data_IF_421156929559
#
_entry.id   IF_421156929559
#
_cell.length_a   1.000
_cell.length_b   1.000
_cell.length_c   1.000
_cell.angle_alpha   90.00
_cell.angle_beta   90.00
_cell.angle_gamma   90.00
#
_symmetry.space_group_name_H-M   'P 1'
#
loop_
_entity.id
_entity.type
_entity.pdbx_description
1 polymer ?
#
# COMPACT_ATOMS: atom_id res chain seq x y z
N UNK A 1 5.94 33.23 -82.33
CA UNK A 1 5.00 34.44 -82.10
C UNK A 1 3.85 33.83 -80.99
N UNK A 2 3.81 35.18 -80.11
CA UNK A 2 2.72 35.55 -79.56
C UNK A 2 2.67 34.38 -78.15
N UNK A 3 3.32 35.18 -77.17
CA UNK A 3 2.40 36.50 -76.23
C UNK A 3 1.74 35.77 -75.13
N UNK A 4 2.08 35.71 -73.90
CA UNK A 4 1.33 36.55 -73.23
C UNK A 4 1.82 36.02 -71.38
N UNK A 5 2.45 36.92 -70.53
CA UNK A 5 2.99 36.70 -69.23
C UNK A 5 1.15 36.81 -68.78
N UNK A 6 1.44 36.44 -67.59
CA UNK A 6 0.58 36.89 -66.23
C UNK A 6 0.72 35.96 -64.93
N UNK A 7 1.92 37.17 -63.97
CA UNK A 7 2.18 36.88 -62.44
C UNK A 7 0.94 37.04 -61.42
N UNK A 8 1.52 36.29 -60.43
CA UNK A 8 1.05 36.47 -59.18
C UNK A 8 1.86 35.81 -57.85
N UNK A 9 2.37 37.02 -57.74
CA UNK A 9 2.52 36.94 -56.33
C UNK A 9 2.08 36.09 -55.08
N UNK A 10 2.83 34.92 -54.88
CA UNK A 10 2.07 34.36 -53.54
C UNK A 10 3.03 34.29 -52.16
N UNK A 11 2.52 34.97 -51.35
CA UNK A 11 3.65 34.79 -50.19
C UNK A 11 3.51 33.30 -49.29
N UNK A 12 5.02 33.48 -48.79
CA UNK A 12 5.92 32.53 -47.91
C UNK A 12 5.17 32.90 -47.07
N UNK A 13 4.52 32.49 -46.33
CA UNK A 13 4.51 32.31 -44.97
C UNK A 13 4.81 30.65 -44.76
N UNK A 14 6.23 30.80 -44.17
CA UNK A 14 6.41 29.50 -43.30
C UNK A 14 5.99 29.43 -42.27
N UNK A 15 4.79 28.25 -41.88
CA UNK A 15 4.36 27.65 -40.53
C UNK A 15 5.37 26.39 -40.12
N UNK A 16 6.40 27.44 -38.84
CA UNK A 16 6.97 26.15 -38.45
C UNK A 16 6.25 25.56 -37.30
N UNK A 17 6.00 24.40 -37.58
CA UNK A 17 5.24 23.15 -36.81
C UNK A 17 6.17 22.52 -36.38
N UNK A 18 6.33 23.39 -35.19
CA UNK A 18 7.01 22.62 -33.72
C UNK A 18 6.23 21.29 -33.59
N UNK A 19 6.49 20.00 -34.00
CA UNK A 19 6.07 19.52 -33.82
C UNK A 19 6.60 18.98 -31.97
N UNK A 20 5.66 18.86 -30.91
CA UNK A 20 5.76 18.70 -29.40
C UNK A 20 5.56 17.32 -30.25
N UNK A 21 6.42 16.67 -29.82
CA UNK A 21 6.50 15.14 -29.19
C UNK A 21 6.01 15.31 -27.65
N UNK A 22 4.66 15.12 -27.52
CA UNK A 22 3.92 14.97 -25.92
C UNK A 22 4.09 13.43 -26.13
N UNK A 23 5.51 13.53 -24.98
CA UNK A 23 5.33 12.03 -24.35
C UNK A 23 4.01 11.82 -23.52
N UNK A 24 3.37 11.32 -24.03
CA UNK A 24 1.82 10.56 -22.68
C UNK A 24 2.15 9.86 -22.18
N UNK A 25 2.78 10.33 -20.86
CA UNK A 25 3.28 9.13 -19.70
C UNK A 25 2.12 9.01 -19.20
N UNK A 26 1.77 7.88 -19.11
CA UNK A 26 0.30 7.35 -18.73
C UNK A 26 0.71 7.76 -17.07
N UNK A 27 0.13 8.84 -16.86
CA UNK A 27 -0.62 8.86 -15.57
C UNK A 27 -1.41 7.86 -14.67
N UNK A 28 -0.93 7.70 -13.85
CA UNK A 28 -1.67 6.20 -13.06
C UNK A 28 -3.03 6.85 -12.92
N UNK A 29 -4.02 6.21 -12.97
CA UNK A 29 -5.48 6.78 -13.06
C UNK A 29 -5.99 7.00 -11.94
N UNK A 30 -5.17 6.29 -10.69
CA UNK A 30 -5.00 6.59 -8.99
C UNK A 30 -4.95 7.96 -8.74
N UNK A 31 -3.69 8.44 -9.29
CA UNK A 31 -3.38 9.61 -9.30
C UNK A 31 -4.31 10.67 -10.08
N UNK A 32 -4.83 10.49 -10.82
CA UNK A 32 -5.05 11.73 -11.70
C UNK A 32 -6.61 11.49 -10.76
N UNK A 33 -7.27 10.60 -10.25
CA UNK A 33 -8.54 10.81 -9.44
C UNK A 33 -7.83 11.54 -8.27
N UNK A 34 -7.13 11.19 -7.74
CA UNK A 34 -6.95 11.77 -6.23
C UNK A 34 -6.24 13.11 -6.67
N UNK A 35 -5.81 13.55 -7.46
CA UNK A 35 -5.72 14.85 -7.22
C UNK A 35 -6.99 15.98 -8.19
N UNK A 36 -7.82 15.47 -8.44
CA UNK A 36 -9.30 15.87 -9.03
C UNK A 36 -9.93 15.82 -7.82
N UNK A 37 -9.68 15.37 -6.50
CA UNK A 37 -10.38 15.22 -5.46
C UNK A 37 -10.48 15.87 -4.35
N UNK A 38 -8.97 16.20 -4.03
CA UNK A 38 -8.26 17.21 -3.81
C UNK A 38 -8.55 18.80 -4.01
N UNK A 39 -8.90 19.11 -5.50
CA UNK A 39 -8.89 20.18 -6.14
C UNK A 39 -10.20 20.50 -5.46
N UNK A 40 -11.48 19.25 -5.29
CA UNK A 40 -12.79 19.68 -5.44
C UNK A 40 -13.03 19.76 -3.68
N UNK A 41 -12.53 19.40 -2.69
CA UNK A 41 -12.12 19.54 -1.55
C UNK A 41 -12.12 20.40 -0.47
N UNK A 42 -10.68 20.87 -1.63
CA UNK A 42 -10.18 22.37 -1.24
C UNK A 42 -11.15 23.50 -1.15
N UNK A 43 -11.95 23.21 -2.49
CA UNK A 43 -12.99 24.28 -2.77
C UNK A 43 -14.57 24.42 -2.09
N UNK A 44 -14.46 22.80 -1.56
CA UNK A 44 -15.89 22.92 -0.39
C UNK A 44 -15.26 23.72 1.01
N UNK A 45 -14.24 23.65 1.42
CA UNK A 45 -13.91 24.13 2.84
C UNK A 45 -14.33 25.50 3.48
N UNK A 46 -14.36 26.41 1.90
CA UNK A 46 -14.26 27.61 2.15
C UNK A 46 -16.21 28.22 2.78
N UNK A 47 -17.24 27.08 2.64
CA UNK A 47 -18.45 27.56 2.61
C UNK A 47 -19.31 27.07 4.03
N UNK A 48 -18.70 26.58 4.84
CA UNK A 48 -19.47 26.26 6.22
C UNK A 48 -18.69 26.51 7.67
N UNK A 49 -18.74 28.13 7.89
CA UNK A 49 -18.75 28.52 8.92
C UNK A 49 -20.44 28.81 9.42
N UNK A 50 -21.13 27.76 9.82
CA UNK A 50 -22.31 28.19 10.57
C UNK A 50 -22.09 27.77 12.34
N UNK A 51 -22.20 28.35 13.30
CA UNK A 51 -22.18 28.16 14.51
C UNK A 51 -23.22 27.33 15.24
N UNK A 52 -23.15 26.17 15.50
CA UNK A 52 -23.92 25.27 15.94
C UNK A 52 -24.06 25.91 17.86
N UNK A 53 -25.40 26.09 18.25
CA UNK A 53 -25.59 26.43 19.39
C UNK A 53 -26.70 24.91 19.66
N UNK A 54 -26.80 25.12 20.94
CA UNK A 54 -27.90 24.13 21.49
C UNK A 54 -27.75 22.74 21.63
N UNK A 55 -27.50 22.35 23.02
CA UNK A 55 -27.67 21.16 23.92
C UNK A 55 -29.19 20.46 23.77
N UNK A 56 -28.72 19.12 23.45
CA UNK A 56 -30.30 17.96 23.51
C UNK A 56 -29.49 17.11 24.75
N UNK A 57 -30.61 16.56 25.13
CA UNK A 57 -31.03 15.92 26.83
C UNK A 57 -30.69 14.61 26.04
N UNK A 58 -29.55 14.00 26.84
CA UNK A 58 -29.85 12.42 26.89
C UNK A 58 -30.60 11.50 27.28
N UNK A 59 -31.62 10.84 27.17
CA UNK A 59 -32.31 10.21 28.15
C UNK A 59 -31.61 8.82 28.81
N UNK A 60 -30.39 8.36 28.53
CA UNK A 60 -29.47 7.23 29.27
C UNK A 60 -29.10 7.66 30.04
N UNK A 61 -28.86 8.65 30.88
CA UNK A 61 -27.17 9.09 31.50
C UNK A 61 -28.38 8.27 32.76
N UNK A 62 -29.48 8.36 33.05
CA UNK A 62 -30.04 8.25 34.58
C UNK A 62 -30.29 6.65 34.76
N UNK A 63 -29.50 5.88 33.92
CA UNK A 63 -29.61 4.19 34.87
C UNK A 63 -27.94 3.49 34.90
N UNK A 64 -27.13 4.88 34.91
CA UNK A 64 -25.73 3.93 36.17
C UNK A 64 -25.57 4.92 37.13
N UNK A 65 -26.21 4.60 38.51
CA UNK A 65 -25.81 4.75 39.85
C UNK A 65 -24.80 3.41 40.35
N UNK A 66 -23.89 3.90 41.03
CA UNK A 66 -22.31 2.91 41.27
C UNK A 66 -23.20 2.51 43.02
N UNK A 67 -23.75 0.88 43.00
CA UNK A 67 -23.88 0.54 44.04
C UNK A 67 -22.52 0.39 44.60
N UNK A 68 -22.84 0.97 46.49
CA UNK A 68 -21.71 1.07 47.72
C UNK A 68 -21.08 -0.62 47.60
N UNK A 69 -19.81 -0.70 47.99
CA UNK A 69 -19.23 -1.79 48.99
C UNK A 69 -19.25 -3.24 49.09
N UNK A 70 -17.85 -3.36 48.55
CA UNK A 70 -17.61 -5.04 48.93
C UNK A 70 -16.05 -4.60 49.60
N UNK A 71 -15.58 -4.43 50.40
CA UNK A 71 -14.53 -4.57 51.08
C UNK A 71 -13.60 -6.01 50.64
N UNK A 72 -13.05 -5.91 50.01
CA UNK A 72 -12.27 -6.98 49.70
C UNK A 72 -10.38 -6.91 50.49
N UNK A 73 -9.92 -8.14 50.86
CA UNK A 73 -8.70 -8.23 51.53
C UNK A 73 -7.58 -7.84 50.63
N UNK A 74 -6.40 -7.18 50.82
CA UNK A 74 -5.00 -7.61 49.90
C UNK A 74 -4.92 -8.41 49.25
N UNK A 75 -4.68 -8.57 48.17
CA UNK A 75 -4.12 -9.54 47.16
C UNK A 75 -2.60 -9.14 46.91
N UNK A 76 -1.76 -9.86 47.32
CA UNK A 76 -0.26 -9.23 47.22
C UNK A 76 0.11 -9.36 45.36
N UNK A 77 0.77 -8.04 45.42
CA UNK A 77 1.03 -6.96 44.49
C UNK A 77 2.09 -8.51 43.05
N UNK A 78 1.32 -8.38 42.61
CA UNK A 78 1.87 -9.41 41.23
C UNK A 78 2.64 -8.32 39.99
N UNK A 79 3.85 -8.10 40.25
CA UNK A 79 4.82 -7.29 39.31
C UNK A 79 4.22 -7.29 37.98
N UNK A 80 3.61 -6.46 37.98
CA UNK A 80 3.06 -6.10 36.27
C UNK A 80 4.13 -5.15 35.52
N UNK A 81 5.21 -5.50 35.08
CA UNK A 81 5.98 -4.73 34.56
C UNK A 81 4.98 -3.54 33.89
N UNK A 82 4.49 -2.70 34.22
CA UNK A 82 4.15 -1.72 33.42
C UNK A 82 4.94 -1.60 32.56
N UNK A 83 5.33 -1.20 31.33
CA UNK A 83 6.10 -0.79 30.23
C UNK A 83 5.83 0.38 30.66
N UNK A 84 5.90 1.86 31.21
CA UNK A 84 5.68 3.03 31.39
C UNK A 84 6.37 4.07 29.61
N UNK A 85 5.04 3.56 29.02
CA UNK A 85 4.87 5.04 27.77
C UNK A 85 5.38 5.91 27.99
N UNK A 86 6.46 6.63 28.00
CA UNK A 86 6.49 8.09 28.05
C UNK A 86 5.55 9.03 27.46
N UNK A 87 4.74 9.68 28.27
CA UNK A 87 3.68 10.48 27.21
C UNK A 87 4.70 11.36 25.59
N UNK A 88 4.78 10.94 24.57
CA UNK A 88 5.17 11.48 23.78
C UNK A 88 4.72 12.65 23.45
N UNK A 89 6.06 13.71 23.51
CA UNK A 89 6.18 15.20 23.17
C UNK A 89 5.34 14.88 21.40
N UNK A 90 4.43 16.48 21.56
CA UNK A 90 3.03 16.16 20.50
C UNK A 90 3.81 15.73 19.45
N UNK A 91 3.20 14.06 18.78
CA UNK A 91 4.43 13.71 17.76
C UNK A 91 3.42 14.23 16.26
N UNK A 92 4.13 14.13 15.17
CA UNK A 92 3.61 14.59 13.99
C UNK A 92 2.16 14.73 14.06
N UNK A 93 1.22 15.60 13.35
CA UNK A 93 -0.21 15.59 12.65
C UNK A 93 -0.43 14.86 11.63
N UNK A 94 -0.24 13.32 11.89
CA UNK A 94 -0.65 12.42 10.65
C UNK A 94 -1.63 12.47 10.58
N UNK A 95 -1.61 12.23 8.77
CA UNK A 95 -3.19 12.04 8.42
C UNK A 95 -3.66 10.90 8.03
N UNK A 96 -2.63 9.69 8.14
CA UNK A 96 -2.83 8.52 8.24
C UNK A 96 -4.05 7.88 9.89
N UNK A 97 -4.77 7.18 9.73
CA UNK A 97 -5.32 6.73 10.86
C UNK A 97 -4.75 6.34 11.62
N UNK A 98 -4.34 4.94 10.84
CA UNK A 98 -2.86 4.07 12.06
C UNK A 98 -1.52 4.23 11.74
N UNK A 99 -0.24 4.47 12.19
CA UNK A 99 0.80 4.30 12.12
C UNK A 99 1.58 3.45 12.96
N UNK A 100 2.33 3.61 12.40
CA UNK A 100 3.50 2.66 13.10
C UNK A 100 5.20 2.89 13.07
N UNK A 101 6.21 3.09 13.75
CA UNK A 101 7.53 2.84 13.45
C UNK A 101 8.28 2.10 14.87
N UNK A 102 9.02 1.17 14.12
CA UNK A 102 9.61 -0.15 14.75
C UNK A 102 10.95 -0.69 14.65
N UNK A 103 11.88 -0.64 15.63
CA UNK A 103 12.85 -1.01 14.95
C UNK A 103 13.23 -2.56 14.33
N UNK A 104 13.48 -3.03 13.26
CA UNK A 104 13.11 -3.91 12.83
C UNK A 104 14.14 -5.54 13.39
N UNK A 105 15.16 -4.71 14.12
CA UNK A 105 16.16 -6.05 14.69
C UNK A 105 15.61 -6.26 16.09
N UNK A 106 15.44 -5.41 16.78
CA UNK A 106 14.38 -5.30 18.32
C UNK A 106 13.03 -5.96 18.42
N UNK A 107 12.28 -5.03 17.62
CA UNK A 107 11.11 -5.68 17.72
C UNK A 107 10.54 -3.65 18.78
N UNK A 108 11.83 -3.09 19.02
CA UNK A 108 10.60 -2.35 19.77
C UNK A 108 10.14 -1.33 19.29
N UNK A 109 8.51 -0.77 19.70
CA UNK A 109 8.14 0.26 19.05
C UNK A 109 8.76 1.59 19.50
N UNK A 110 9.09 2.89 18.47
CA UNK A 110 9.22 4.12 18.40
C UNK A 110 8.46 5.24 18.20
N UNK A 111 7.80 4.60 17.52
CA UNK A 111 6.11 5.68 17.48
C UNK A 111 5.15 4.74 17.18
N UNK A 112 3.85 5.60 17.79
CA UNK A 112 2.70 4.66 17.51
C UNK A 112 1.42 5.64 17.22
N UNK A 113 0.65 5.09 16.60
CA UNK A 113 -1.18 6.09 16.17
C UNK A 113 -1.94 4.86 15.78
N UNK A 114 -2.58 4.61 17.09
CA UNK A 114 -4.22 3.71 16.24
C UNK A 114 -3.40 2.03 16.17
N UNK A 115 -1.97 1.87 16.46
CA UNK A 115 -1.02 0.61 16.40
C UNK A 115 -1.45 -1.05 16.13
N UNK A 116 -3.13 -1.26 17.12
CA UNK A 116 -3.70 -2.30 17.16
C UNK A 116 -5.21 -2.44 16.45
N UNK A 117 -5.56 -0.94 15.86
CA UNK A 117 -6.89 -0.88 15.20
C UNK A 117 -6.32 -1.57 14.34
N UNK A 118 -7.71 -2.84 13.94
CA UNK A 118 -7.68 -3.84 12.89
C UNK A 118 -8.77 -2.98 11.73
N UNK A 119 -7.78 -3.14 10.46
CA UNK A 119 -8.33 -2.24 9.28
C UNK A 119 -8.33 -3.31 8.03
N UNK A 120 -8.68 -2.87 7.09
CA UNK A 120 -9.15 -3.64 5.41
C UNK A 120 -7.25 -3.14 5.50
N UNK A 121 -6.24 -3.62 4.64
CA UNK A 121 -4.62 -3.55 4.47
C UNK A 121 -4.86 -3.23 2.85
N UNK A 122 -5.75 -4.06 2.04
CA UNK A 122 -5.26 -3.67 0.42
C UNK A 122 -4.54 -4.39 0.00
N UNK A 123 -4.20 -3.95 -0.82
CA UNK A 123 -2.24 -4.65 -1.86
C UNK A 123 -0.89 -4.96 -0.41
N UNK A 124 -1.42 -4.51 0.73
CA UNK A 124 -0.12 -5.18 1.38
C UNK A 124 -0.10 -6.43 1.66
N UNK A 125 -1.49 -6.79 1.39
CA UNK A 125 -1.90 -8.22 1.54
C UNK A 125 -0.45 -9.35 0.71
N UNK A 126 0.00 -8.69 -0.53
CA UNK A 126 0.90 -9.82 -1.35
C UNK A 126 2.57 -9.79 -0.87
N UNK A 127 2.56 -9.00 0.46
CA UNK A 127 3.49 -9.81 1.13
C UNK A 127 3.23 -10.60 1.89
N UNK A 128 2.64 -11.14 2.26
CA UNK A 128 2.17 -12.31 2.68
C UNK A 128 1.93 -13.45 1.00
N UNK A 129 1.38 -13.29 0.64
CA UNK A 129 1.66 -13.99 -0.95
C UNK A 129 2.77 -14.55 -0.96
N UNK A 130 3.64 -13.58 -1.09
CA UNK A 130 4.83 -13.46 -1.96
C UNK A 130 6.00 -14.55 -0.92
N UNK A 131 5.58 -14.09 0.36
CA UNK A 131 6.29 -15.43 1.36
C UNK A 131 5.71 -16.68 1.21
N UNK A 132 4.81 -16.33 1.50
CA UNK A 132 3.79 -18.11 1.05
C UNK A 132 4.21 -18.70 -0.14
N UNK A 133 4.14 -17.83 -1.54
CA UNK A 133 4.77 -18.51 -2.26
C UNK A 133 6.44 -19.02 -2.89
N UNK A 134 7.14 -18.18 -2.18
CA UNK A 134 8.77 -18.48 -2.08
C UNK A 134 8.92 -19.72 -0.56
N UNK A 135 7.93 -19.78 -0.02
CA UNK A 135 8.12 -20.74 1.20
C UNK A 135 7.67 -22.10 0.54
N UNK A 136 6.98 -22.27 -0.87
CA UNK A 136 6.73 -23.46 -0.92
C UNK A 136 7.54 -23.91 -2.38
N UNK A 137 9.07 -23.44 -2.40
CA UNK A 137 10.19 -23.50 -3.13
C UNK A 137 9.99 -24.03 -4.74
N UNK A 138 8.52 -23.19 -5.25
CA UNK A 138 8.01 -23.73 -6.68
C UNK A 138 9.29 -23.62 -7.79
N UNK A 139 8.50 -24.03 -8.88
CA UNK A 139 9.99 -23.61 -10.17
C UNK A 139 9.81 -22.26 -10.39
N UNK A 140 10.79 -21.40 -10.42
CA UNK A 140 10.41 -19.44 -11.04
C UNK A 140 10.28 -19.30 -12.07
N UNK A 141 10.65 -20.52 -13.31
CA UNK A 141 10.89 -20.21 -14.55
C UNK A 141 9.41 -20.90 -15.17
N UNK A 142 8.97 -22.06 -14.27
CA UNK A 142 7.36 -22.47 -14.65
C UNK A 142 6.57 -21.05 -15.51
N UNK A 143 6.45 -21.55 -16.55
CA UNK A 143 5.66 -20.51 -17.67
C UNK A 143 4.24 -20.52 -16.88
N UNK A 144 3.23 -19.50 -16.59
CA UNK A 144 1.72 -19.74 -16.17
C UNK A 144 1.30 -18.34 -17.28
N UNK A 145 -0.07 -18.84 -17.67
CA UNK A 145 -0.76 -18.12 -18.18
C UNK A 145 -1.92 -17.45 -17.87
N UNK A 146 -1.68 -16.01 -17.65
CA UNK A 146 -3.31 -15.16 -17.35
C UNK A 146 -4.53 -16.05 -18.04
N UNK A 147 -5.85 -15.89 -17.41
CA UNK A 147 -6.78 -16.32 -17.81
C UNK A 147 -7.86 -16.03 -17.32
N UNK A 148 -8.94 -16.07 -17.57
CA UNK A 148 -10.40 -15.37 -17.50
C UNK A 148 -10.43 -15.42 -15.77
N UNK A 149 -9.97 -16.31 -15.22
CA UNK A 149 -9.80 -16.53 -13.85
C UNK A 149 -9.66 -15.27 -12.93
N UNK A 150 -8.32 -14.28 -13.73
CA UNK A 150 -7.61 -13.74 -13.11
C UNK A 150 -8.71 -12.12 -13.51
N UNK A 151 -9.65 -12.30 -13.87
CA UNK A 151 -10.68 -11.07 -14.12
C UNK A 151 -10.81 -10.49 -12.53
N UNK A 152 -10.64 -9.62 -12.27
CA UNK A 152 -11.62 -8.98 -11.16
C UNK A 152 -12.86 -8.88 -11.46
N UNK A 153 -13.72 -9.31 -10.77
CA UNK A 153 -14.99 -9.32 -10.80
C UNK A 153 -15.56 -8.51 -9.31
N UNK A 154 -14.67 -8.92 -8.08
CA UNK A 154 -15.08 -7.88 -6.97
C UNK A 154 -15.55 -6.47 -6.80
N UNK A 155 -14.33 -6.14 -7.66
CA UNK A 155 -14.32 -4.54 -7.61
C UNK A 155 -13.95 -3.73 -9.10
N UNK A 156 -13.38 -4.43 -10.03
CA UNK A 156 -14.02 -4.38 -11.37
C UNK A 156 -12.81 -3.73 -11.28
N UNK A 157 -11.22 -3.37 -11.26
CA UNK A 157 -10.14 -3.26 -11.21
C UNK A 157 -9.82 -3.87 -12.63
N UNK A 158 -9.11 -2.92 -12.96
CA UNK A 158 -8.74 -2.91 -14.78
C UNK A 158 -6.96 -3.21 -14.43
N UNK A 159 -6.83 -4.20 -15.55
CA UNK A 159 -5.19 -4.61 -15.24
C UNK A 159 -4.42 -4.54 -17.27
N UNK A 160 -3.19 -4.20 -16.87
CA UNK A 160 -2.41 -4.29 -18.31
C UNK A 160 -1.92 -5.19 -18.35
N UNK A 161 -2.14 -6.52 -18.04
CA UNK A 161 -1.58 -7.78 -18.42
C UNK A 161 -2.78 -8.37 -18.90
N UNK A 162 -3.26 -8.86 -19.80
CA UNK A 162 -4.23 -9.16 -20.95
C UNK A 162 -4.29 -10.82 -20.73
N UNK A 163 -5.55 -11.38 -20.66
CA UNK A 163 -5.78 -12.67 -20.68
C UNK A 163 -4.87 -13.16 -21.97
N UNK A 164 -4.39 -14.83 -21.78
CA UNK A 164 -3.70 -15.41 -22.53
C UNK A 164 -2.06 -14.86 -22.86
N UNK A 165 -1.62 -13.68 -21.78
CA UNK A 165 -0.64 -13.31 -21.38
C UNK A 165 0.64 -14.73 -20.53
N UNK A 166 1.53 -14.89 -20.92
CA UNK A 166 2.22 -16.47 -20.66
C UNK A 166 3.27 -15.67 -19.74
N UNK A 167 3.84 -15.52 -18.89
CA UNK A 167 5.00 -14.76 -17.84
C UNK A 167 5.71 -16.08 -17.21
N UNK A 168 6.91 -15.86 -16.84
CA UNK A 168 7.38 -17.21 -15.80
C UNK A 168 6.99 -16.76 -14.44
N UNK A 169 6.79 -17.94 -13.24
CA UNK A 169 6.31 -17.57 -11.68
C UNK A 169 6.75 -15.81 -11.28
N UNK A 170 8.73 -15.85 -11.80
CA UNK A 170 9.27 -14.90 -11.21
C UNK A 170 8.88 -13.53 -11.66
N UNK A 171 8.44 -13.63 -13.14
CA UNK A 171 7.99 -12.40 -13.47
C UNK A 171 7.09 -11.91 -13.38
N UNK A 172 5.70 -12.91 -12.83
CA UNK A 172 4.38 -12.70 -12.17
C UNK A 172 4.91 -12.14 -10.88
N UNK A 173 5.63 -12.65 -10.10
CA UNK A 173 6.02 -12.30 -8.79
C UNK A 173 6.78 -10.46 -8.65
N UNK A 174 7.72 -10.32 -9.79
CA UNK A 174 7.81 -8.93 -9.59
C UNK A 174 7.41 -8.11 -10.02
N UNK A 175 5.98 -8.56 -11.35
CA UNK A 175 5.12 -7.41 -11.21
C UNK A 175 3.91 -7.39 -10.24
N UNK A 176 3.65 -8.34 -9.87
CA UNK A 176 3.13 -8.33 -8.30
C UNK A 176 3.26 -7.69 -7.19
N UNK A 177 4.97 -7.56 -6.68
CA UNK A 177 5.16 -6.90 -5.80
C UNK A 177 5.76 -5.50 -6.42
N UNK A 178 5.62 -5.05 -7.58
CA UNK A 178 6.74 -3.91 -7.97
C UNK A 178 5.55 -2.89 -8.00
N UNK A 179 4.91 -3.34 -9.01
CA UNK A 179 3.56 -2.46 -9.31
C UNK A 179 2.12 -3.22 -8.70
N UNK A 180 2.48 -4.15 -7.78
CA UNK A 180 1.24 -4.36 -7.34
C UNK A 180 -0.34 -4.88 -8.22
N UNK A 181 0.08 -5.64 -9.77
CA UNK A 181 -0.76 -6.22 -10.59
C UNK A 181 -1.36 -7.23 -9.51
N UNK A 182 -2.59 -7.11 -10.00
CA UNK A 182 -3.54 -8.39 -8.72
C UNK A 182 -3.77 -9.75 -10.24
N UNK A 183 -3.81 -9.29 -11.37
CA UNK A 183 -3.98 -10.78 -12.03
C UNK A 183 -2.50 -11.38 -11.69
N UNK A 184 -1.38 -11.09 -11.84
CA UNK A 184 -0.39 -11.41 -11.52
C UNK A 184 -0.11 -12.53 -9.74
N UNK A 185 -0.64 -11.97 -8.98
CA UNK A 185 -0.51 -12.54 -7.54
C UNK A 185 -2.03 -13.69 -7.65
N UNK A 186 -2.73 -13.08 -7.91
CA UNK A 186 -3.81 -14.08 -8.47
C UNK A 186 -3.77 -15.74 -9.08
N UNK A 187 -3.13 -15.05 -10.04
CA UNK A 187 -2.35 -16.57 -11.42
C UNK A 187 -1.40 -17.06 -10.21
N UNK A 188 -0.47 -16.36 -9.72
CA UNK A 188 0.35 -16.97 -8.77
C UNK A 188 -0.57 -17.82 -7.37
N UNK A 189 -1.32 -17.62 -7.21
CA UNK A 189 -2.15 -18.37 -6.23
C UNK A 189 -3.07 -19.72 -6.65
N UNK A 190 -3.33 -19.32 -7.72
CA UNK A 190 -4.34 -20.60 -8.56
C UNK A 190 -3.12 -22.00 -8.83
N UNK A 191 -1.86 -21.24 -9.25
CA UNK A 191 -1.13 -21.62 -9.83
C UNK A 191 -0.18 -22.64 -8.65
N UNK A 192 -0.55 -22.82 -7.29
CA UNK A 192 -0.07 -23.34 -6.18
C UNK A 192 -0.88 -24.54 -6.11
N UNK A 193 0.51 -25.28 -5.27
CA UNK A 193 -0.38 -26.62 -4.86
C UNK A 193 -1.33 -26.65 -4.15
N UNK A 194 -2.59 -27.36 -4.86
CA UNK A 194 -3.66 -27.31 -3.98
C UNK A 194 -4.48 -25.75 -4.43
N UNK A 195 -4.28 -25.20 -5.32
CA UNK A 195 -4.94 -24.03 -5.71
C UNK A 195 -5.16 -22.71 -4.57
N UNK A 196 -6.16 -21.67 -4.87
CA UNK A 196 -6.25 -20.74 -4.37
C UNK A 196 -6.49 -21.31 -2.92
N UNK A 197 -7.31 -21.86 -2.51
CA UNK A 197 -7.82 -22.20 -1.09
C UNK A 197 -6.61 -22.88 -0.42
N UNK A 198 -5.78 -23.47 -1.06
CA UNK A 198 -4.81 -23.74 0.26
C UNK A 198 -3.28 -23.05 0.25
N UNK A 199 -3.53 -21.83 -0.53
CA UNK A 199 -3.02 -20.67 -0.67
C UNK A 199 -3.01 -19.75 0.23
N UNK A 200 -4.42 -19.68 0.65
CA UNK A 200 -5.07 -18.98 0.72
C UNK A 200 -5.00 -19.06 2.77
N UNK A 201 -5.26 -20.44 2.87
CA UNK A 201 -5.14 -21.22 3.97
C UNK A 201 -3.23 -21.19 4.57
N UNK A 202 -2.37 -21.17 3.29
CA UNK A 202 -1.20 -20.96 3.98
C UNK A 202 -0.66 -19.56 4.46
N UNK A 203 -1.29 -18.76 3.78
CA UNK A 203 -1.24 -17.03 4.25
C UNK A 203 -1.75 -17.06 5.81
N UNK A 204 -2.64 -17.80 5.92
CA UNK A 204 -3.44 -17.29 7.68
C UNK A 204 -2.56 -18.43 8.55
N UNK A 205 -2.13 -19.71 7.59
CA UNK A 205 -0.69 -20.22 8.78
C UNK A 205 0.19 -19.65 9.22
N UNK A 206 0.80 -18.94 8.20
CA UNK A 206 2.13 -18.21 8.01
C UNK A 206 1.25 -16.55 9.01
N UNK A 207 0.38 -16.44 9.40
CA UNK A 207 0.11 -15.30 9.87
C UNK A 207 0.41 -15.18 11.36
N UNK A 208 -0.54 -16.77 11.57
CA UNK A 208 -0.39 -17.33 12.95
C UNK A 208 1.41 -17.33 13.81
N UNK A 209 2.07 -17.68 12.52
CA UNK A 209 3.40 -18.61 12.94
C UNK A 209 4.09 -17.20 13.08
N UNK A 210 3.76 -15.86 12.51
CA UNK A 210 4.35 -14.71 12.79
C UNK A 210 3.71 -13.87 14.15
N UNK A 211 2.78 -14.85 14.53
CA UNK A 211 2.14 -13.91 15.96
C UNK A 211 0.98 -12.94 15.64
N UNK A 212 0.24 -12.76 14.13
CA UNK A 212 -0.43 -11.54 13.16
C UNK A 212 -1.88 -11.97 13.90
N UNK A 213 -2.43 -12.42 15.28
CA UNK A 213 -3.37 -12.97 15.59
C UNK A 213 -4.51 -12.10 15.60
N UNK A 214 -4.79 -10.66 14.93
CA UNK A 214 -6.23 -10.12 14.54
C UNK A 214 -5.87 -9.89 12.95
N UNK A 215 -5.35 -10.50 12.40
CA UNK A 215 -5.01 -10.42 10.98
C UNK A 215 -5.29 -11.81 10.55
N UNK A 216 -6.38 -11.42 8.99
CA UNK A 216 -7.34 -12.78 8.04
C UNK A 216 -6.92 -12.09 6.59
N UNK A 217 -6.80 -13.16 6.07
CA UNK A 217 -6.73 -13.71 4.68
C UNK A 217 -7.99 -14.05 4.23
N UNK A 218 -8.52 -13.40 3.17
CA UNK A 218 -9.60 -14.21 2.06
C UNK A 218 -9.18 -14.60 1.06
N UNK A 219 -8.31 -13.68 0.40
CA UNK A 219 -7.62 -14.21 -1.29
C UNK A 219 -6.34 -13.22 -0.85
N UNK A 220 -5.52 -13.36 -2.37
CA UNK A 220 -4.38 -13.36 -2.00
C UNK A 220 -3.97 -11.65 -2.56
N UNK A 221 -4.82 -10.88 -3.23
CA UNK A 221 -4.50 -9.66 -3.64
C UNK A 221 -4.86 -8.61 -2.69
N UNK A 222 -5.63 -8.54 -1.80
CA UNK A 222 -5.95 -7.37 -1.14
C UNK A 222 -6.93 -6.99 -1.94
N UNK A 223 -7.93 -7.12 -2.81
CA UNK A 223 -9.09 -6.63 -3.27
C UNK A 223 -10.00 -6.90 -2.61
N UNK A 224 -10.50 -7.75 -1.59
CA UNK A 224 -11.27 -8.15 -0.77
C UNK A 224 -11.24 -7.70 1.12
N UNK A 225 -11.94 -6.23 1.14
CA UNK A 225 -12.35 -5.43 2.45
C UNK A 225 -11.59 -6.09 3.81
N UNK A 226 -12.03 -7.95 3.79
CA UNK A 226 -11.94 -8.61 4.59
C UNK A 226 -10.65 -9.15 4.84
N UNK A 227 -9.43 -8.84 3.82
CA UNK A 227 -7.98 -8.75 4.54
C UNK A 227 -8.10 -7.66 5.15
N UNK A 228 -7.52 -7.81 6.44
CA UNK A 228 -7.40 -6.80 7.66
C UNK A 228 -6.11 -7.22 8.28
N UNK A 229 -5.55 -6.69 9.59
CA UNK A 229 -4.49 -6.48 9.65
C UNK A 229 -4.28 -5.24 11.01
N UNK A 230 -3.61 -5.21 11.58
CA UNK A 230 -3.14 -4.06 12.80
C UNK A 230 -1.97 -3.33 12.20
N UNK A 231 -1.32 -2.75 12.80
CA UNK A 231 -0.04 -1.22 12.12
C UNK A 231 0.55 -2.46 13.01
N UNK A 232 0.59 -2.80 13.89
CA UNK A 232 1.35 -3.68 14.95
C UNK A 232 2.07 -4.72 13.98
N UNK A 233 0.78 -5.81 13.87
CA UNK A 233 1.62 -6.94 13.02
C UNK A 233 1.42 -6.70 11.92
N UNK A 234 1.25 -5.82 10.98
CA UNK A 234 1.80 -5.34 9.77
C UNK A 234 3.64 -5.27 9.85
N UNK A 235 3.98 -4.45 11.03
CA UNK A 235 5.10 -3.91 11.54
C UNK A 235 6.27 -5.63 11.54
N UNK A 236 5.74 -6.82 12.38
CA UNK A 236 6.10 -7.95 12.33
C UNK A 236 5.96 -9.09 11.25
N UNK A 237 4.81 -9.02 9.95
CA UNK A 237 5.37 -9.15 8.81
C UNK A 237 6.05 -8.82 7.80
N UNK A 238 6.49 -7.27 7.60
CA UNK A 238 7.71 -6.57 7.34
C UNK A 238 9.00 -6.96 7.66
N UNK A 239 8.90 -7.32 9.19
CA UNK A 239 10.06 -7.47 9.72
C UNK A 239 10.51 -9.41 9.01
N UNK A 240 9.60 -9.96 9.11
CA UNK A 240 9.83 -11.23 8.28
C UNK A 240 9.79 -11.54 7.18
N UNK A 241 9.22 -10.47 6.64
CA UNK A 241 9.34 -10.41 4.81
C UNK A 241 10.70 -10.10 4.70
N UNK A 242 11.64 -9.51 5.06
CA UNK A 242 12.74 -8.77 4.91
C UNK A 242 13.77 -10.02 4.67
N UNK A 243 13.53 -10.68 5.56
CA UNK A 243 14.71 -12.03 5.59
C UNK A 243 14.97 -12.50 4.27
N UNK A 244 13.67 -12.37 3.17
CA UNK A 244 13.90 -13.07 1.78
C UNK A 244 13.96 -12.01 0.70
N UNK A 245 15.37 -12.68 0.43
CA UNK A 245 16.16 -11.46 -0.47
C UNK A 245 15.43 -10.90 -1.76
N UNK A 246 14.39 -11.92 -2.36
CA UNK A 246 13.85 -11.76 -3.27
C UNK A 246 12.47 -10.70 -3.14
N UNK A 247 12.36 -10.77 -1.78
CA UNK A 247 10.89 -9.65 -1.75
C UNK A 247 11.76 -8.48 -1.39
N UNK A 248 12.71 -8.23 -1.14
CA UNK A 248 13.57 -6.71 -0.85
C UNK A 248 13.95 -6.38 -2.19
N UNK A 249 14.52 -7.33 -3.02
CA UNK A 249 14.59 -6.88 -4.97
C UNK A 249 13.61 -6.76 -5.22
N UNK A 250 12.78 -7.23 -5.35
CA UNK A 250 11.26 -6.95 -6.33
C UNK A 250 10.54 -5.83 -5.97
N UNK A 251 10.43 -5.43 -4.64
CA UNK A 251 9.71 -4.60 -3.41
C UNK A 251 10.55 -2.78 -4.18
N UNK A 252 11.84 -2.97 -4.39
CA UNK A 252 12.84 -1.89 -4.64
C UNK A 252 12.89 -1.89 -6.02
N UNK A 253 12.47 -2.67 -7.06
CA UNK A 253 12.71 -2.32 -8.23
C UNK A 253 11.66 -1.08 -8.72
N UNK A 254 12.76 -0.16 -9.67
CA UNK A 254 11.88 1.08 -10.04
C UNK A 254 10.85 0.52 -11.25
N UNK A 255 11.02 -0.24 -12.38
CA UNK A 255 10.51 -0.29 -13.58
C UNK A 255 10.44 -2.09 -13.12
N UNK A 256 9.49 -2.61 -14.51
CA UNK A 256 9.03 -4.12 -14.72
C UNK A 256 8.84 -3.74 -16.05
N UNK A 257 8.77 -4.78 -16.86
CA UNK A 257 8.01 -4.61 -18.50
C UNK A 257 7.67 -6.59 -18.94
N UNK A 258 6.64 -6.40 -19.80
CA UNK A 258 5.77 -7.84 -20.12
C UNK A 258 5.57 -7.45 -21.50
N UNK A 259 5.85 -8.39 -21.94
CA UNK A 259 5.10 -8.30 -23.52
C UNK A 259 3.79 -9.42 -23.52
N UNK A 260 2.60 -8.79 -23.78
CA UNK A 260 1.23 -8.82 -23.53
C UNK A 260 0.79 -10.35 -25.06
N UNK A 261 -0.22 -10.72 -24.26
CA UNK A 261 -0.65 -11.78 -25.68
C UNK A 261 -1.06 -10.99 -27.23
N UNK A 262 -1.23 -9.81 -27.20
CA UNK A 262 -1.24 -9.27 -28.41
C UNK A 262 -0.14 -8.69 -28.98
N UNK A 263 1.11 -9.18 -28.45
CA UNK A 263 2.85 -8.33 -28.63
C UNK A 263 2.99 -7.27 -28.43
N UNK A 264 2.14 -6.66 -27.25
CA UNK A 264 2.00 -5.53 -27.13
C UNK A 264 3.25 -5.37 -25.75
N UNK A 265 4.38 -4.75 -25.40
CA UNK A 265 5.28 -4.23 -24.65
C UNK A 265 4.39 -3.47 -23.88
N UNK A 266 4.42 -4.20 -22.91
CA UNK A 266 3.63 -3.09 -21.09
C UNK A 266 4.59 -2.71 -20.02
N UNK A 267 4.59 -1.19 -20.38
CA UNK A 267 5.85 -0.89 -19.09
C UNK A 267 5.22 -1.17 -17.88
N UNK A 268 5.76 -0.79 -16.71
CA UNK A 268 5.19 -0.58 -15.24
C UNK A 268 6.27 -0.05 -14.25
N UNK A 269 5.96 0.48 -13.85
CA UNK A 269 6.50 1.46 -12.69
C UNK A 269 6.22 1.14 -10.96
N UNK A 270 7.36 0.93 -9.94
CA UNK A 270 6.63 1.03 -9.06
C UNK A 270 5.84 1.55 -8.29
N UNK A 271 4.94 1.58 -7.61
CA UNK A 271 4.00 2.09 -7.13
C UNK A 271 4.16 2.97 -5.60
N UNK A 272 5.07 3.15 -5.49
CA UNK A 272 5.60 4.07 -4.15
C UNK A 272 6.54 4.74 -5.00
N UNK A 273 6.05 5.93 -4.57
CA UNK A 273 7.05 7.25 -5.37
C UNK A 273 8.45 7.33 -4.60
N UNK A 274 8.18 7.16 -3.43
CA UNK A 274 10.03 7.13 -2.49
C UNK A 274 10.58 6.59 -3.00
N UNK A 275 10.58 5.07 -3.33
CA UNK A 275 11.46 4.52 -4.09
C UNK A 275 11.91 5.26 -5.86
N UNK A 276 10.91 5.60 -6.14
CA UNK A 276 11.51 5.94 -7.64
C UNK A 276 12.35 7.07 -7.60
N UNK A 277 11.91 7.66 -6.35
CA UNK A 277 12.74 9.24 -6.35
C UNK A 277 14.25 8.95 -5.33
N UNK A 278 13.81 7.98 -4.59
CA UNK A 278 15.63 7.61 -4.35
C UNK A 278 15.50 7.86 -2.48
N UNK A 279 14.21 8.86 -2.00
CA UNK A 279 14.54 10.13 -0.96
C UNK A 279 14.41 9.33 0.07
N UNK A 280 14.52 7.88 0.24
CA UNK A 280 14.56 7.17 1.84
C UNK A 280 15.49 5.78 1.50
N UNK A 281 16.39 5.40 1.71
CA UNK A 281 17.42 4.17 1.68
C UNK A 281 16.32 3.06 1.86
N UNK A 282 15.33 2.72 1.46
CA UNK A 282 14.10 1.67 1.77
C UNK A 282 14.80 0.15 0.99
N UNK A 283 14.84 -0.38 2.05
CA UNK A 283 14.83 -2.05 1.73
C UNK A 283 13.97 -3.09 1.23
N UNK A 284 12.80 -2.49 1.20
CA UNK A 284 11.85 -3.01 1.51
C UNK A 284 10.08 -2.70 1.40
N UNK A 285 8.93 -2.63 0.82
CA UNK A 285 7.81 -1.46 0.69
C UNK A 285 6.84 -2.97 0.37
N UNK A 286 5.71 -2.22 0.40
CA UNK A 286 4.04 -1.90 -0.28
C UNK A 286 3.39 -0.88 -0.09
N UNK A 287 2.68 -0.69 -0.81
CA UNK A 287 1.78 0.25 -0.99
C UNK A 287 0.10 -0.78 -1.38
N UNK A 288 -1.09 -0.05 -0.99
CA UNK A 288 -2.47 -0.62 -0.82
C UNK A 288 -3.04 0.38 -0.81
N UNK A 289 -4.15 0.05 -1.36
CA UNK A 289 -5.26 1.31 -1.88
C UNK A 289 -6.61 0.30 -2.46
N UNK A 290 -7.46 0.14 -1.27
CA UNK A 290 -9.08 0.17 -1.86
C UNK A 290 -10.17 1.43 -0.85
N UNK A 291 -11.24 1.73 -1.38
CA UNK A 291 -11.47 2.62 -0.51
C UNK A 291 -11.70 2.26 0.84
N UNK A 292 -12.04 0.82 1.01
CA UNK A 292 -12.77 0.98 2.37
C UNK A 292 -11.03 0.56 3.70
N UNK A 293 -9.84 0.43 2.64
CA UNK A 293 -8.80 0.46 2.94
C UNK A 293 -7.93 2.18 3.35
N UNK A 294 -8.80 2.98 2.75
CA UNK A 294 -7.98 4.51 2.24
C UNK A 294 -6.47 4.48 1.90
N UNK A 295 -5.29 4.59 1.06
CA UNK A 295 -4.17 4.32 0.83
C UNK A 295 -3.10 4.21 2.34
N UNK A 296 -2.51 3.21 2.15
CA UNK A 296 -1.87 3.22 3.15
C UNK A 296 -0.06 2.17 2.35
N UNK A 297 0.64 2.28 3.20
CA UNK A 297 1.94 1.93 2.80
C UNK A 297 2.87 0.95 4.13
N UNK A 298 3.48 0.10 3.91
CA UNK A 298 4.53 -0.49 5.05
C UNK A 298 6.01 -0.44 4.03
N UNK A 299 6.24 -0.16 4.65
CA UNK A 299 8.10 -0.18 4.15
C UNK A 299 9.29 -0.54 5.16
N UNK A 300 10.24 -0.96 4.93
CA UNK A 300 11.86 -1.21 6.04
C UNK A 300 12.57 0.13 5.11
N UNK A 301 13.24 0.64 6.19
CA UNK A 301 14.27 1.57 5.87
C UNK A 301 15.43 1.91 6.36
N UNK A 302 16.64 2.00 6.38
CA UNK A 302 18.18 2.17 6.46
C UNK A 302 17.78 3.62 7.37
N UNK A 303 18.01 3.96 8.27
CA UNK A 303 18.34 5.37 9.20
C UNK A 303 19.59 4.86 9.69
N UNK A 304 20.92 5.13 9.07
CA UNK A 304 22.14 5.15 9.62
C UNK A 304 22.21 3.60 9.37
N UNK A 305 22.67 2.98 10.44
CA UNK A 305 22.61 1.43 10.96
C UNK A 305 21.72 0.70 10.98
N UNK A 306 20.64 1.59 11.50
CA UNK A 306 19.38 0.78 12.41
C UNK A 306 18.59 0.61 11.06
N UNK A 307 17.94 -0.50 10.64
CA UNK A 307 16.88 -0.86 9.83
C UNK A 307 15.77 -0.90 10.74
N UNK A 308 14.87 0.06 9.99
CA UNK A 308 13.50 0.66 10.62
C UNK A 308 12.14 -0.08 9.60
N UNK A 309 10.87 -0.23 10.63
CA UNK A 309 9.78 -0.58 10.15
C UNK A 309 8.77 0.63 10.11
N UNK A 310 8.23 1.08 8.92
CA UNK A 310 7.52 2.25 9.05
C UNK A 310 5.98 1.42 8.68
N UNK A 311 4.70 1.77 8.89
CA UNK A 311 3.66 1.62 8.58
C UNK A 311 2.43 2.30 8.73
N UNK A 312 1.76 3.30 7.73
CA UNK A 312 0.92 3.96 7.35
C UNK A 312 0.34 3.50 7.10
N UNK A 313 -1.40 3.33 7.30
CA UNK A 313 -2.56 3.02 6.87
C UNK A 313 -4.01 4.24 7.02
N UNK A 314 -4.68 4.45 5.87
CA UNK A 314 -6.08 4.67 5.95
C UNK A 314 -5.62 6.68 5.52
N UNK A 315 -4.27 6.66 4.66
CA UNK A 315 -4.52 8.14 4.18
C UNK A 315 -5.51 8.05 3.72
N UNK A 316 -5.74 9.25 3.29
CA UNK A 316 -6.80 9.98 2.67
C UNK A 316 -6.44 9.96 0.65
N UNK A 317 -4.83 10.23 0.47
CA UNK A 317 -4.13 11.10 -0.63
C UNK A 317 -2.71 10.02 -0.64
N UNK A 318 -2.50 9.50 -2.15
CA UNK A 318 -1.25 8.99 -2.37
C UNK A 318 0.04 10.08 -1.47
N UNK A 319 -0.56 11.47 -1.60
CA UNK A 319 0.68 12.43 -1.25
C UNK A 319 0.74 12.48 0.23
N UNK A 320 -0.53 12.67 0.94
CA UNK A 320 -0.77 12.14 2.48
C UNK A 320 0.20 10.98 2.80
N UNK A 321 -0.13 10.04 2.07
CA UNK A 321 0.88 8.62 2.18
C UNK A 321 2.38 8.89 2.51
N UNK A 322 2.84 9.45 1.34
CA UNK A 322 4.19 9.72 1.03
C UNK A 322 4.84 10.63 2.33
N UNK A 323 3.72 11.65 2.29
CA UNK A 323 4.13 12.71 2.95
C UNK A 323 4.09 12.05 4.88
N UNK A 324 3.62 11.73 5.43
CA UNK A 324 3.65 10.69 6.43
C UNK A 324 4.56 10.17 6.80
N UNK A 325 4.77 9.24 5.75
CA UNK A 325 5.69 7.90 5.75
C UNK A 325 7.33 8.55 5.58
N UNK A 326 7.35 10.00 4.97
CA UNK A 326 8.70 10.73 4.90
C UNK A 326 8.77 10.77 6.72
N UNK A 327 7.68 11.81 7.84
CA UNK A 327 7.28 12.21 8.48
C UNK A 327 7.81 11.11 9.91
N UNK A 328 7.48 10.33 9.52
CA UNK A 328 7.84 9.09 10.29
C UNK A 328 9.65 8.82 9.98
N UNK A 329 10.04 8.78 9.01
CA UNK A 329 11.41 8.41 8.90
C UNK A 329 12.36 9.43 9.39
N UNK A 330 11.33 11.09 9.76
CA UNK A 330 12.65 11.87 9.95
C UNK A 330 12.66 11.58 11.45
N UNK A 331 11.70 11.20 12.15
CA UNK A 331 11.42 11.23 13.49
C UNK A 331 12.25 9.88 13.99
N UNK A 332 12.20 8.37 13.20
CA UNK A 332 12.60 7.35 13.25
C UNK A 332 14.49 7.80 13.80
N UNK A 333 15.13 8.87 12.23
CA UNK A 333 16.34 9.69 12.41
C UNK A 333 17.01 10.08 13.72
N UNK A 334 16.10 10.53 14.49
CA UNK A 334 15.84 11.47 15.04
C UNK A 334 16.10 10.85 16.33
N UNK A 335 15.27 9.43 16.74
CA UNK A 335 15.00 8.69 18.25
C UNK A 335 16.48 7.44 18.03
N UNK A 336 17.28 7.24 17.07
CA UNK A 336 18.12 6.24 16.66
C UNK A 336 19.07 6.52 16.98
#
# INVERSE_FOLDING_TARGET
MAILKFGKTICITSLLSLGLMSNAYAVDDEDVLGQFLEQKFATQQVQNNVPLQTAEYDPLAAYMQPSANFNAAPVNAVHTNTIQYQAAQAGPMLKAQSALIMNAKTGQVLYQKNMSSVRSIASISKLMSAMVLLDAHLDMNEQITITEAEIDRLKGTGSRLSVGTTLTRAQLLHLGLMSSENRAIHALARTYPGGMSAFVTAMNAKARSLGMANSRFYEPTGLDPRNVSTALELGKMVQAASHYAKIRELTTSNYGQAYTSNGKLQQYKNTNVLVREGLMNITLQKTGYIREAGRSMVLQAKMGQTPVVIVVLGSATSASRASDARSLGNIAQMTL
#
